data_IF_712614874172
#
_entry.id   IF_712614874172
#
_cell.length_a   1.000
_cell.length_b   1.000
_cell.length_c   1.000
_cell.angle_alpha   90.00
_cell.angle_beta   90.00
_cell.angle_gamma   90.00
#
_symmetry.space_group_name_H-M   'P 1'
#
loop_
_entity.id
_entity.type
_entity.pdbx_description
1 polymer ?
#
# COMPACT_ATOMS: atom_id res chain seq x y z
N UNK A 1 2.96 26.31 -11.33
CA UNK A 1 2.64 25.60 -9.90
C UNK A 1 1.61 24.33 -9.45
N UNK A 2 0.60 24.20 -9.65
CA UNK A 2 -0.23 23.51 -9.46
C UNK A 2 0.04 21.86 -9.56
N UNK A 3 0.18 21.92 -11.11
CA UNK A 3 0.40 19.95 -11.35
C UNK A 3 2.03 20.02 -10.50
N UNK A 4 3.33 20.60 -9.91
CA UNK A 4 3.81 20.18 -9.26
C UNK A 4 3.48 20.00 -7.87
N UNK A 5 2.63 20.14 -7.29
CA UNK A 5 1.93 20.71 -5.80
C UNK A 5 0.95 18.96 -5.98
N UNK A 6 0.17 18.84 -6.99
CA UNK A 6 -0.57 17.32 -7.19
C UNK A 6 0.37 16.78 -7.06
N UNK A 7 1.45 16.64 -8.13
CA UNK A 7 2.58 15.35 -8.35
C UNK A 7 2.88 14.61 -6.88
N UNK A 8 3.36 16.18 -5.55
CA UNK A 8 3.93 15.96 -4.67
C UNK A 8 3.13 15.31 -3.85
N UNK A 9 1.25 15.77 -3.76
CA UNK A 9 0.66 15.27 -3.17
C UNK A 9 0.48 13.61 -3.28
N UNK A 10 0.44 13.32 -4.68
CA UNK A 10 0.39 11.94 -5.21
C UNK A 10 1.70 11.56 -4.45
N UNK A 11 2.72 11.55 -4.74
CA UNK A 11 3.54 10.73 -3.87
C UNK A 11 3.57 10.63 -2.60
N UNK A 12 3.23 11.86 -1.54
CA UNK A 12 3.05 11.50 -0.35
C UNK A 12 1.82 10.36 -0.22
N UNK A 13 0.29 10.62 -0.77
CA UNK A 13 -0.36 9.37 -0.55
C UNK A 13 0.11 8.31 -0.76
N UNK A 14 1.15 7.96 -2.25
CA UNK A 14 1.75 7.32 -1.98
C UNK A 14 2.68 6.09 -1.05
N UNK A 15 3.25 7.07 -0.52
CA UNK A 15 3.93 6.91 0.75
C UNK A 15 3.23 6.91 1.74
N UNK A 16 2.45 7.33 1.88
CA UNK A 16 1.60 6.49 3.10
C UNK A 16 0.86 5.30 3.38
N UNK A 17 0.69 5.15 1.60
CA UNK A 17 0.24 3.45 1.58
C UNK A 17 1.81 2.64 1.74
N UNK A 18 2.46 3.31 1.44
CA UNK A 18 4.02 2.07 1.68
C UNK A 18 3.55 2.16 3.19
N UNK A 19 4.05 3.07 3.93
CA UNK A 19 3.98 3.30 5.02
C UNK A 19 3.39 2.47 5.90
N UNK A 20 1.88 2.49 5.81
CA UNK A 20 0.76 1.87 6.30
C UNK A 20 0.71 0.64 6.27
N UNK A 21 1.30 -0.30 5.12
CA UNK A 21 1.46 -1.59 4.75
C UNK A 21 2.52 -2.20 5.52
N UNK A 22 4.26 -1.27 5.63
CA UNK A 22 4.79 -1.93 6.96
C UNK A 22 4.75 -1.62 7.91
N UNK A 23 4.01 -0.71 8.50
CA UNK A 23 3.44 -0.46 9.65
C UNK A 23 2.20 -1.86 10.15
N UNK A 24 1.63 -2.23 9.29
CA UNK A 24 0.77 -3.67 9.11
C UNK A 24 1.42 -4.57 9.70
N UNK A 25 2.34 -4.60 8.58
CA UNK A 25 2.81 -5.65 8.56
C UNK A 25 4.15 -6.22 9.82
N UNK A 26 5.14 -4.57 10.47
CA UNK A 26 5.36 -4.56 11.68
C UNK A 26 4.44 -5.25 12.90
N UNK A 27 3.09 -4.61 13.05
CA UNK A 27 1.83 -5.08 13.69
C UNK A 27 1.74 -6.28 14.15
N UNK A 28 1.50 -7.33 12.79
CA UNK A 28 1.18 -8.33 12.99
C UNK A 28 2.28 -9.47 13.60
N UNK A 29 3.53 -9.13 12.63
CA UNK A 29 4.96 -9.59 13.87
C UNK A 29 5.10 -9.42 15.04
N UNK A 30 4.91 -8.13 15.62
CA UNK A 30 4.66 -7.84 17.16
C UNK A 30 3.98 -8.62 17.76
N UNK A 31 2.32 -8.53 17.53
CA UNK A 31 1.07 -8.77 17.96
C UNK A 31 1.33 -10.72 18.07
N UNK A 32 1.76 -11.37 16.64
CA UNK A 32 1.86 -12.49 16.72
C UNK A 32 2.98 -13.03 18.04
N UNK A 33 4.33 -12.28 17.83
CA UNK A 33 5.35 -12.69 18.98
C UNK A 33 5.19 -12.24 20.52
N UNK A 34 3.40 -11.75 20.67
CA UNK A 34 3.32 -11.69 22.26
C UNK A 34 3.16 -13.06 22.73
N UNK A 35 2.77 -14.26 22.31
CA UNK A 35 2.65 -15.50 23.38
C UNK A 35 3.85 -16.01 23.59
N UNK A 36 5.51 -15.74 22.69
CA UNK A 36 7.03 -16.47 23.01
C UNK A 36 7.33 -15.30 24.24
N UNK A 37 6.82 -14.40 24.35
CA UNK A 37 7.44 -13.04 25.17
C UNK A 37 7.04 -13.77 26.66
N UNK A 38 5.25 -13.60 26.61
CA UNK A 38 4.54 -14.14 27.90
C UNK A 38 4.77 -15.22 28.29
N UNK A 39 4.80 -16.45 27.14
CA UNK A 39 5.21 -17.70 27.54
C UNK A 39 7.37 -18.43 27.92
N UNK A 40 7.80 -17.14 27.86
CA UNK A 40 8.92 -17.44 28.44
C UNK A 40 9.13 -16.44 29.52
N UNK A 41 8.32 -15.51 30.18
CA UNK A 41 8.51 -15.08 31.53
C UNK A 41 7.44 -15.70 32.92
N UNK A 42 6.86 -16.45 32.46
CA UNK A 42 5.90 -17.29 33.68
C UNK A 42 4.97 -16.03 34.15
N UNK A 43 4.34 -15.23 33.38
CA UNK A 43 3.90 -14.43 34.18
C UNK A 43 2.22 -14.41 33.71
N UNK A 44 1.99 -15.23 33.21
CA UNK A 44 0.17 -15.35 32.89
C UNK A 44 -0.18 -16.89 32.48
N UNK A 45 -1.23 -17.08 33.54
CA UNK A 45 -1.84 -18.65 33.25
C UNK A 45 -2.45 -18.63 32.07
N UNK A 46 -2.70 -17.27 31.63
CA UNK A 46 -4.14 -17.00 30.13
C UNK A 46 -2.73 -17.13 29.12
N UNK A 47 -3.33 -17.93 28.11
CA UNK A 47 -2.69 -18.01 26.83
C UNK A 47 -3.47 -17.35 25.98
N UNK A 48 -2.66 -15.58 25.88
CA UNK A 48 -3.23 -15.13 24.50
C UNK A 48 -3.17 -15.88 23.02
N UNK A 49 -4.58 -16.63 22.89
CA UNK A 49 -4.42 -17.74 21.87
C UNK A 49 -4.12 -16.74 20.50
N UNK A 50 -3.53 -17.57 19.60
CA UNK A 50 -3.45 -16.45 17.79
C UNK A 50 -4.98 -15.97 17.91
N UNK A 51 -6.31 -16.69 17.97
CA UNK A 51 -7.51 -16.37 17.97
C UNK A 51 -7.46 -14.52 18.27
N UNK A 52 -7.23 -14.39 19.48
CA UNK A 52 -7.05 -13.35 20.30
C UNK A 52 -6.34 -12.06 19.85
N UNK A 53 -5.43 -12.48 19.26
CA UNK A 53 -4.58 -11.64 18.53
C UNK A 53 -4.92 -11.46 17.37
N UNK A 54 -5.57 -12.04 16.92
CA UNK A 54 -6.63 -11.91 14.98
C UNK A 54 -7.65 -10.70 15.36
N UNK A 55 -8.16 -10.70 16.85
CA UNK A 55 -8.64 -9.97 17.02
C UNK A 55 -8.62 -8.67 17.01
N UNK A 56 -7.58 -8.82 17.50
CA UNK A 56 -7.05 -7.03 17.12
C UNK A 56 -6.34 -6.64 16.59
N UNK A 57 -5.66 -7.50 15.45
CA UNK A 57 -5.62 -7.72 14.10
C UNK A 57 -6.21 -7.14 13.11
N UNK A 58 -7.40 -7.41 13.32
CA UNK A 58 -8.67 -7.73 12.19
C UNK A 58 -8.92 -5.91 12.02
N UNK A 59 -9.09 -4.89 13.33
CA UNK A 59 -9.87 -3.49 13.20
C UNK A 59 -8.57 -3.02 12.65
N UNK A 60 -7.38 -2.81 12.60
CA UNK A 60 -6.20 -2.71 11.81
C UNK A 60 -6.56 -2.72 10.46
N UNK A 61 -6.45 -4.19 10.04
CA UNK A 61 -6.49 -4.43 8.83
C UNK A 61 -7.65 -3.75 8.06
N UNK A 62 -8.55 -3.46 8.57
CA UNK A 62 -10.11 -3.28 8.13
C UNK A 62 -9.37 -1.54 7.96
N UNK A 63 -8.74 -0.57 8.75
CA UNK A 63 -8.87 0.59 8.76
C UNK A 63 -7.63 1.03 7.76
N UNK A 64 -6.76 -0.19 7.17
CA UNK A 64 -5.63 0.12 6.46
C UNK A 64 -6.38 -0.25 5.23
N UNK A 65 -7.81 -1.26 4.90
CA UNK A 65 -7.95 -1.22 3.99
C UNK A 65 -8.84 0.38 3.66
N UNK A 66 -9.29 0.20 4.03
CA UNK A 66 -10.20 1.78 3.75
C UNK A 66 -9.22 2.82 3.27
N UNK A 67 -8.11 3.30 4.00
CA UNK A 67 -7.43 3.91 3.51
C UNK A 67 -6.92 3.23 1.61
N UNK A 68 -6.14 2.05 2.14
CA UNK A 68 -6.39 1.39 0.82
C UNK A 68 -7.12 1.75 -0.38
N UNK A 69 -8.16 1.94 -0.43
CA UNK A 69 -9.44 1.98 -1.48
C UNK A 69 -9.13 3.65 -1.85
N UNK A 70 -9.27 4.04 -0.85
CA UNK A 70 -9.67 5.65 -0.84
C UNK A 70 -8.34 6.17 -1.45
N UNK A 71 -6.94 5.62 -1.27
CA UNK A 71 -5.98 5.89 -2.05
C UNK A 71 -6.26 5.71 -3.12
N UNK A 72 -6.44 4.61 -3.79
CA UNK A 72 -6.68 3.51 -4.97
C UNK A 72 -7.71 4.11 -6.12
N UNK A 73 -8.69 4.99 -5.45
CA UNK A 73 -9.30 6.10 -6.17
C UNK A 73 -9.02 7.25 -7.08
N UNK A 74 -7.87 7.95 -5.56
CA UNK A 74 -7.27 8.88 -5.74
C UNK A 74 -5.97 8.61 -7.07
N UNK A 75 -5.10 7.94 -6.80
CA UNK A 75 -4.06 7.29 -7.52
C UNK A 75 -4.74 7.01 -9.43
N UNK A 76 -5.75 6.08 -9.46
CA UNK A 76 -5.99 5.91 -10.76
C UNK A 76 -6.65 6.88 -11.38
N UNK A 77 -7.48 7.49 -10.32
CA UNK A 77 -7.98 9.48 -11.22
C UNK A 77 -6.15 10.35 -11.50
N UNK A 78 -5.38 10.49 -10.95
CA UNK A 78 -4.23 11.06 -10.94
C UNK A 78 -3.60 10.35 -12.19
N UNK A 79 -3.23 9.24 -12.15
CA UNK A 79 -2.58 8.81 -13.24
C UNK A 79 -3.09 8.16 -14.53
N UNK A 80 -4.38 8.16 -14.59
CA UNK A 80 -5.30 8.54 -16.02
C UNK A 80 -5.27 9.48 -16.56
N UNK A 81 -5.05 10.42 -15.73
CA UNK A 81 -5.12 11.66 -16.01
C UNK A 81 -3.47 12.35 -16.81
N UNK A 82 -2.86 11.82 -15.70
CA UNK A 82 -1.37 12.19 -16.21
C UNK A 82 -1.22 11.34 -17.74
N UNK A 83 -1.47 9.81 -18.04
CA UNK A 83 -1.27 9.52 -18.99
C UNK A 83 -1.96 9.53 -20.04
N UNK A 84 -3.63 10.49 -19.91
CA UNK A 84 -4.20 11.31 -21.02
C UNK A 84 -3.50 12.59 -21.43
N UNK A 85 -2.53 13.56 -20.84
CA UNK A 85 -1.69 14.15 -20.67
C UNK A 85 -0.44 14.24 -21.05
N UNK A 86 0.27 12.83 -21.59
CA UNK A 86 1.06 12.36 -22.36
C UNK A 86 2.58 12.64 -21.59
N UNK A 87 1.84 12.81 -19.78
CA UNK A 87 2.97 13.10 -18.27
C UNK A 87 3.47 11.74 -17.78
N UNK A 88 2.89 10.52 -18.64
CA UNK A 88 3.74 9.40 -18.22
C UNK A 88 3.89 8.13 -18.68
N UNK A 89 4.42 7.40 -18.68
CA UNK A 89 4.34 6.08 -19.86
C UNK A 89 3.34 5.26 -19.38
N UNK A 90 3.24 4.49 -20.54
CA UNK A 90 2.02 3.51 -20.40
C UNK A 90 2.43 2.26 -19.14
N UNK A 91 3.95 2.04 -19.06
CA UNK A 91 4.36 1.14 -18.14
C UNK A 91 4.03 1.66 -16.39
N UNK A 92 4.25 2.55 -16.23
CA UNK A 92 3.77 3.44 -14.85
C UNK A 92 2.40 3.49 -15.00
N UNK A 93 1.75 3.96 -15.66
CA UNK A 93 0.46 3.98 -15.61
C UNK A 93 -0.30 2.66 -15.87
N UNK A 94 0.24 1.41 -16.22
CA UNK A 94 -0.18 -0.03 -15.80
C UNK A 94 0.04 -0.40 -14.55
N UNK A 95 0.99 -0.06 -14.29
CA UNK A 95 1.56 -0.79 -12.48
C UNK A 95 0.77 -0.07 -12.17
N UNK A 96 0.43 1.45 -12.07
CA UNK A 96 -0.78 1.84 -10.76
C UNK A 96 -2.28 1.42 -11.28
N UNK A 97 -2.45 0.96 -12.32
CA UNK A 97 -4.01 0.58 -12.15
C UNK A 97 -3.87 -1.24 -11.58
N UNK A 98 -2.68 -1.87 -11.65
CA UNK A 98 -2.55 -3.04 -11.30
C UNK A 98 -2.45 -2.87 -9.54
N UNK A 99 -1.63 -1.95 -9.17
CA UNK A 99 -1.38 -1.46 -7.80
C UNK A 99 -2.80 -0.88 -7.04
N UNK A 100 -4.05 -0.54 -7.80
CA UNK A 100 -4.95 -0.21 -7.17
C UNK A 100 -6.06 -1.04 -7.48
N UNK A 101 -5.83 -2.50 -8.22
CA UNK A 101 -6.76 -3.70 -8.39
C UNK A 101 -6.43 -4.70 -7.12
N UNK A 102 -4.79 -4.44 -6.82
CA UNK A 102 -4.21 -5.37 -5.47
C UNK A 102 -5.31 -4.43 -4.50
N UNK A 103 -5.09 -3.11 -4.10
CA UNK A 103 -5.86 -2.19 -3.11
C UNK A 103 -7.41 -2.59 -2.83
N UNK A 104 -8.08 -2.70 -3.40
CA UNK A 104 -9.25 -3.01 -4.36
C UNK A 104 -9.82 -4.44 -3.59
N UNK A 105 -8.76 -5.28 -4.04
CA UNK A 105 -8.88 -6.86 -3.54
C UNK A 105 -8.66 -6.70 -2.50
N UNK A 106 -7.38 -6.31 -1.41
CA UNK A 106 -7.38 -5.98 -0.46
C UNK A 106 -8.06 -5.31 0.29
N UNK A 107 -8.26 -4.04 0.34
CA UNK A 107 -9.43 -3.33 1.27
C UNK A 107 -11.03 -3.54 0.97
N UNK A 108 -11.20 -4.00 -0.01
CA UNK A 108 -13.07 -4.64 -0.22
C UNK A 108 -13.34 -6.41 0.06
N UNK A 109 -12.14 -6.75 -0.56
CA UNK A 109 -12.38 -8.44 -0.24
C UNK A 109 -11.62 -8.97 1.10
N UNK A 110 -9.94 -8.85 0.78
CA UNK A 110 -9.30 -9.68 2.16
C UNK A 110 -9.59 -9.21 3.34
N UNK A 111 -9.42 -7.63 3.65
CA UNK A 111 -9.69 -7.00 4.75
C UNK A 111 -11.23 -7.36 5.84
N UNK A 112 -12.01 -7.09 5.07
CA UNK A 112 -13.73 -7.36 5.85
C UNK A 112 -13.64 -9.23 5.43
N UNK A 113 -13.11 -9.94 4.95
CA UNK A 113 -13.44 -11.29 5.24
C UNK A 113 -12.26 -11.47 6.20
N UNK A 114 -11.14 -11.47 6.58
CA UNK A 114 -10.33 -11.50 7.61
C UNK A 114 -11.45 -11.29 9.02
N UNK A 115 -11.67 -9.80 9.07
CA UNK A 115 -12.47 -9.46 9.92
C UNK A 115 -13.48 -10.31 10.54
N UNK A 116 -14.12 -10.84 9.33
CA UNK A 116 -15.28 -12.15 9.95
C UNK A 116 -14.60 -13.40 10.16
N UNK A 117 -13.49 -13.99 9.65
CA UNK A 117 -12.50 -14.54 10.30
C UNK A 117 -12.26 -14.76 11.85
N UNK A 118 -12.05 -13.50 12.37
CA UNK A 118 -12.01 -13.32 13.66
C UNK A 118 -12.73 -13.05 14.80
N UNK A 119 -13.89 -12.92 13.87
CA UNK A 119 -15.14 -12.41 15.01
C UNK A 119 -15.99 -13.73 14.85
N UNK A 120 -15.56 -15.09 14.04
CA UNK A 120 -16.64 -16.23 14.23
C UNK A 120 -15.66 -16.94 15.54
N UNK A 121 -16.40 -18.46 15.31
CA UNK A 121 -15.75 -18.88 16.23
C UNK A 121 -14.12 -19.74 16.02
N UNK A 122 -13.87 -19.99 17.32
CA UNK A 122 -12.06 -20.23 17.36
C UNK A 122 -12.14 -21.26 16.50
N UNK A 123 -13.04 -22.41 16.14
CA UNK A 123 -13.10 -23.31 15.63
C UNK A 123 -12.39 -23.20 14.33
N UNK A 124 -13.56 -22.52 13.66
CA UNK A 124 -13.22 -21.90 12.08
C UNK A 124 -12.01 -21.11 12.08
N UNK A 125 -11.41 -20.31 13.15
CA UNK A 125 -10.31 -19.64 12.46
C UNK A 125 -8.99 -20.82 12.78
N UNK A 126 -9.11 -22.38 13.48
CA UNK A 126 -7.91 -23.24 13.28
C UNK A 126 -8.61 -24.45 12.25
N UNK A 127 -9.45 -23.80 11.16
CA UNK A 127 -9.35 -24.47 10.08
C UNK A 127 -8.49 -24.19 8.91
N UNK A 128 -7.97 -24.96 8.17
CA UNK A 128 -7.24 -25.04 6.73
C UNK A 128 -7.11 -24.09 6.03
N UNK A 129 -8.88 -23.64 5.87
CA UNK A 129 -9.13 -22.95 4.81
C UNK A 129 -9.50 -21.50 5.37
N UNK A 130 -9.09 -20.98 6.70
CA UNK A 130 -8.60 -19.96 7.35
C UNK A 130 -7.65 -19.70 6.87
N UNK A 131 -6.62 -20.30 7.49
CA UNK A 131 -5.11 -20.20 7.75
C UNK A 131 -4.50 -19.70 5.99
N UNK A 132 -5.03 -20.69 5.31
CA UNK A 132 -4.41 -20.45 3.59
C UNK A 132 -5.23 -19.33 2.88
N UNK A 133 -6.25 -18.52 3.80
CA UNK A 133 -7.31 -17.38 3.24
C UNK A 133 -6.06 -16.20 3.75
N UNK A 134 -5.72 -16.66 5.00
CA UNK A 134 -4.99 -15.36 5.77
C UNK A 134 -3.14 -15.30 5.24
N UNK A 135 -2.88 -16.53 4.55
CA UNK A 135 -1.39 -16.01 4.13
C UNK A 135 -1.48 -15.75 2.53
N UNK A 136 -2.66 -15.98 1.52
CA UNK A 136 -3.05 -15.66 0.56
C UNK A 136 -3.04 -14.38 0.60
N UNK A 137 -3.56 -13.51 2.00
CA UNK A 137 -3.94 -12.02 2.15
C UNK A 137 -2.46 -11.23 2.54
N UNK A 138 -1.56 -11.96 3.22
CA UNK A 138 -0.30 -11.63 3.82
C UNK A 138 0.20 -11.71 2.32
N UNK A 139 0.31 -12.40 1.11
CA UNK A 139 1.02 -12.40 -0.14
C UNK A 139 0.76 -11.25 -1.17
N UNK A 140 -0.24 -11.20 -1.25
CA UNK A 140 -0.96 -9.70 -1.64
C UNK A 140 -0.27 -8.35 -1.45
N UNK A 141 -0.35 -8.25 -0.18
CA UNK A 141 -0.10 -7.32 0.89
C UNK A 141 1.71 -7.01 0.41
N UNK A 142 2.07 -8.08 0.57
CA UNK A 142 3.83 -8.03 0.31
C UNK A 142 3.97 -7.89 -1.23
N UNK A 143 3.19 -8.31 -2.21
CA UNK A 143 3.36 -8.08 -4.04
C UNK A 143 2.92 -6.57 -3.55
N UNK A 144 1.60 -5.87 -3.00
CA UNK A 144 1.23 -4.67 -3.24
C UNK A 144 2.20 -3.48 -2.85
N UNK A 145 3.25 -3.93 -1.51
CA UNK A 145 4.18 -3.20 -1.00
C UNK A 145 5.35 -3.16 -2.62
N UNK A 146 5.97 -4.32 -3.27
CA UNK A 146 6.79 -4.22 -4.03
C UNK A 146 6.49 -3.32 -5.28
N UNK A 147 5.25 -3.40 -5.58
CA UNK A 147 4.63 -3.14 -6.81
C UNK A 147 4.22 -1.33 -6.68
N UNK A 148 3.89 -0.88 -5.26
CA UNK A 148 3.65 0.24 -4.44
C UNK A 148 5.68 0.99 -4.89
N UNK A 149 6.01 0.64 -4.47
CA UNK A 149 7.84 0.72 -4.59
C UNK A 149 7.93 0.71 -5.75
N UNK A 150 8.19 -0.19 -6.36
CA UNK A 150 8.25 -0.04 -7.91
C UNK A 150 7.58 1.30 -9.39
N UNK A 151 6.30 1.72 -8.39
CA UNK A 151 5.98 3.01 -9.23
C UNK A 151 6.02 4.24 -8.87
N UNK A 152 6.17 4.34 -7.34
CA UNK A 152 7.11 5.41 -6.68
C UNK A 152 8.04 5.59 -7.38
N UNK A 153 9.15 5.09 -7.53
CA UNK A 153 10.46 5.10 -7.74
C UNK A 153 10.67 5.24 -9.21
N UNK A 154 9.59 4.40 -9.99
CA UNK A 154 9.59 5.14 -11.82
C UNK A 154 8.65 6.31 -12.01
N UNK A 155 8.33 6.86 -11.28
CA UNK A 155 7.56 8.38 -11.27
C UNK A 155 8.53 8.95 -10.80
N UNK A 156 9.17 8.86 -9.42
CA UNK A 156 10.55 9.94 -9.20
C UNK A 156 11.46 10.12 -10.08
N UNK A 157 11.92 9.16 -11.19
CA UNK A 157 12.66 9.02 -12.02
C UNK A 157 11.93 9.52 -13.71
N UNK A 158 10.69 9.56 -13.42
CA UNK A 158 10.27 10.26 -14.55
C UNK A 158 10.10 12.11 -14.61
N UNK A 159 9.87 12.08 -13.51
CA UNK A 159 9.54 13.30 -12.82
C UNK A 159 10.81 14.52 -13.12
N UNK A 160 12.31 13.62 -12.47
CA UNK A 160 13.45 14.07 -12.37
C UNK A 160 13.89 14.22 -14.34
N UNK A 161 13.29 13.39 -14.92
CA UNK A 161 14.18 13.21 -16.14
C UNK A 161 13.44 14.37 -17.27
N UNK A 162 12.10 14.41 -16.66
CA UNK A 162 11.30 15.99 -17.09
C UNK A 162 11.69 17.47 -16.84
N UNK A 163 11.90 17.59 -15.73
CA UNK A 163 12.84 18.85 -14.98
C UNK A 163 14.30 18.98 -16.15
N UNK A 164 15.12 17.99 -15.77
CA UNK A 164 15.94 18.11 -17.03
C UNK A 164 15.63 18.38 -18.47
N UNK A 165 14.56 17.86 -18.86
CA UNK A 165 14.36 18.74 -20.29
C UNK A 165 14.17 19.70 -20.39
N UNK A 166 12.88 20.32 -19.33
CA UNK A 166 12.68 21.80 -19.69
C UNK A 166 13.54 22.84 -19.23
N UNK A 167 14.90 22.21 -17.95
CA UNK A 167 16.09 23.36 -18.09
C UNK A 167 16.97 23.41 -19.07
N UNK A 168 16.95 22.02 -20.24
CA UNK A 168 17.75 22.12 -21.39
C UNK A 168 17.10 23.25 -22.86
N UNK A 169 15.54 23.25 -22.50
CA UNK A 169 14.51 23.75 -23.74
C UNK A 169 14.45 25.20 -23.10
N UNK A 170 14.10 25.64 -22.14
CA UNK A 170 14.76 27.23 -21.37
C UNK A 170 15.87 27.84 -21.97
N UNK A 171 17.24 26.85 -21.71
CA UNK A 171 18.39 27.44 -21.88
C UNK A 171 18.61 27.65 -23.50
N UNK A 172 18.35 26.56 -24.12
CA UNK A 172 18.46 27.03 -25.54
C UNK A 172 17.37 27.85 -26.17
N UNK A 173 16.35 28.46 -25.52
CA UNK A 173 15.36 29.64 -25.80
C UNK A 173 16.25 30.94 -25.18
N UNK A 174 16.85 30.63 -23.90
CA UNK A 174 17.39 31.87 -23.43
C UNK A 174 18.93 32.32 -24.86
N UNK A 175 19.59 31.03 -25.32
CA UNK A 175 20.24 31.53 -26.03
C UNK A 175 20.39 31.99 -27.36
N UNK A 176 18.89 31.31 -28.36
CA UNK A 176 18.75 32.37 -29.27
C UNK A 176 18.11 33.66 -29.38
N UNK A 177 18.02 34.77 -28.20
CA UNK A 177 17.22 35.77 -28.07
C UNK A 177 18.56 36.24 -28.68
N UNK A 178 18.59 37.00 -29.86
CA UNK A 178 18.68 38.45 -30.55
C UNK A 178 19.25 39.17 -29.11
N UNK A 179 20.56 39.84 -29.20
CA UNK A 179 20.92 41.05 -28.28
C UNK A 179 20.21 42.49 -29.06
#
# INVERSE_FOLDING_TARGET
MIAKILAGFYLLLVGVCIGGIIVTNISESIIMSIDIVFRNNDFSTTLITKYDQGIILAPILLQVGYMLVFAAIFMLFYETMSYRFQKSTFFVWACNVLNAILMFLFGLFYAPNIAKIFNEEPKVMASPDSESFLNQSELILKLLLATLLIAFFARIILMHKRGVTELRLTKQKDDKKPQ
#
